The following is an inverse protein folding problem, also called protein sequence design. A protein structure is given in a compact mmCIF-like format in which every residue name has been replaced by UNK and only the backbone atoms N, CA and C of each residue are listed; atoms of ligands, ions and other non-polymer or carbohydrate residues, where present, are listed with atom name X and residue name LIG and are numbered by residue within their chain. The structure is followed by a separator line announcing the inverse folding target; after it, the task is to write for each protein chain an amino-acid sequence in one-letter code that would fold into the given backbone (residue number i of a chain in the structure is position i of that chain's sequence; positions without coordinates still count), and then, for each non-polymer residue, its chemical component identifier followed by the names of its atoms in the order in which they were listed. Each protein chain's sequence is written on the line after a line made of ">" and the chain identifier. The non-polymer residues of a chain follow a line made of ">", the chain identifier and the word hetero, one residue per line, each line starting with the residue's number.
data_IF_549829802445
#
_entry.id   IF_549829802445
#
_cell.length_a   1.000
_cell.length_b   1.000
_cell.length_c   1.000
_cell.angle_alpha   90.00
_cell.angle_beta   90.00
_cell.angle_gamma   90.00
#
_symmetry.space_group_name_H-M   'P 1'
#
loop_
_entity.id
_entity.type
_entity.pdbx_description
1 polymer ?
#
# COMPACT_ATOMS: atom_id res chain seq x y z
N UNK A 1 -22.63 20.56 -4.14
CA UNK A 1 -22.33 19.41 -3.03
C UNK A 1 -22.51 18.11 -2.93
N UNK A 2 -21.97 17.43 -3.73
CA UNK A 2 -22.64 15.72 -2.95
C UNK A 2 -22.64 15.63 -1.44
N UNK A 3 -23.49 15.55 -1.12
CA UNK A 3 -23.36 15.00 0.06
C UNK A 3 -22.45 13.90 0.33
N UNK A 4 -21.17 14.01 1.31
CA UNK A 4 -20.87 13.35 1.83
C UNK A 4 -21.40 12.46 3.24
N UNK A 5 -21.55 11.12 2.80
CA UNK A 5 -22.22 9.86 3.75
C UNK A 5 -21.41 10.17 5.21
N UNK A 6 -22.48 9.95 6.33
CA UNK A 6 -21.41 10.63 7.52
C UNK A 6 -20.49 8.86 7.98
N UNK A 7 -21.01 8.08 7.18
CA UNK A 7 -20.13 6.65 6.88
C UNK A 7 -18.65 6.61 6.29
N UNK A 8 -18.55 7.93 4.62
CA UNK A 8 -17.45 7.98 4.24
C UNK A 8 -16.77 9.24 5.77
N UNK A 9 -17.20 9.68 6.33
CA UNK A 9 -16.42 10.63 7.18
C UNK A 9 -16.44 10.52 8.06
N UNK A 10 -16.34 9.10 9.19
CA UNK A 10 -15.86 8.48 9.91
C UNK A 10 -14.77 8.07 9.63
N UNK A 11 -14.99 7.33 8.19
CA UNK A 11 -13.95 6.16 7.79
C UNK A 11 -12.83 6.78 7.51
N UNK A 12 -12.57 8.09 7.05
CA UNK A 12 -11.54 8.82 6.38
C UNK A 12 -11.22 9.59 7.80
N UNK A 13 -11.82 10.06 8.62
CA UNK A 13 -11.40 10.56 10.01
C UNK A 13 -10.72 9.22 10.56
N UNK A 14 -10.96 8.46 11.20
CA UNK A 14 -10.33 7.35 11.52
C UNK A 14 -9.24 6.07 11.11
N UNK A 15 -9.57 6.37 9.80
CA UNK A 15 -8.52 5.82 8.33
C UNK A 15 -7.33 6.89 8.53
N UNK A 16 -7.38 8.76 8.73
CA UNK A 16 -6.27 9.30 8.80
C UNK A 16 -5.57 9.70 10.41
N UNK A 17 -6.47 9.23 11.66
CA UNK A 17 -5.86 8.99 12.43
C UNK A 17 -4.58 7.71 12.72
N UNK A 18 -5.50 6.58 12.02
CA UNK A 18 -4.48 5.78 12.15
C UNK A 18 -3.21 5.57 11.35
N UNK A 19 -3.13 6.95 10.16
CA UNK A 19 -2.10 6.70 9.36
C UNK A 19 -1.27 7.59 10.00
N UNK A 20 -1.73 8.30 10.66
CA UNK A 20 -0.63 10.02 11.27
C UNK A 20 -0.31 9.37 12.35
N UNK A 21 -1.10 8.42 13.11
CA UNK A 21 -0.44 7.67 14.39
C UNK A 21 -0.84 8.03 15.70
N UNK A 22 -2.15 9.48 15.23
CA UNK A 22 -2.95 9.20 16.66
C UNK A 22 -3.84 8.48 17.21
N UNK A 23 -4.03 7.64 16.53
CA UNK A 23 -4.37 5.94 16.72
C UNK A 23 -3.24 4.97 16.51
N UNK A 24 -2.42 4.91 17.78
CA UNK A 24 -1.18 3.90 17.44
C UNK A 24 -1.81 2.33 17.45
N UNK A 25 -1.20 1.46 17.09
CA UNK A 25 -1.00 -0.53 16.86
C UNK A 25 -1.44 -0.22 18.45
N UNK A 26 -1.94 -1.44 18.20
CA UNK A 26 -3.00 -1.78 20.19
C UNK A 26 -3.73 -1.00 20.58
N UNK A 27 -4.17 0.35 19.80
CA UNK A 27 -5.18 1.31 20.50
C UNK A 27 -6.55 0.74 20.36
N UNK A 28 -6.94 1.16 21.28
CA UNK A 28 -8.71 0.46 21.03
C UNK A 28 -9.73 1.89 20.32
N UNK A 29 -10.30 1.35 19.72
CA UNK A 29 -11.40 2.70 19.26
C UNK A 29 -12.92 2.14 19.54
N UNK A 30 -13.32 3.29 20.30
CA UNK A 30 -14.34 2.72 20.77
C UNK A 30 -15.73 3.78 19.93
N UNK A 31 -16.57 3.11 19.05
CA UNK A 31 -17.56 3.49 18.20
C UNK A 31 -18.30 4.74 18.98
N UNK A 32 -18.77 5.18 20.47
CA UNK A 32 -19.17 5.65 20.91
C UNK A 32 -18.45 7.45 20.97
N UNK A 33 -17.07 7.05 21.13
CA UNK A 33 -16.22 7.88 21.00
C UNK A 33 -16.07 8.97 20.15
N UNK A 34 -15.83 7.82 19.01
CA UNK A 34 -15.74 8.49 17.46
C UNK A 34 -17.54 9.26 16.71
N UNK A 35 -18.43 8.59 17.61
CA UNK A 35 -19.47 9.29 17.38
C UNK A 35 -20.28 10.37 17.83
N UNK A 36 -19.83 10.74 19.20
CA UNK A 36 -19.72 11.92 19.82
C UNK A 36 -18.45 12.78 19.36
N UNK A 37 -16.93 12.44 18.81
CA UNK A 37 -16.18 13.64 18.66
C UNK A 37 -16.92 14.10 17.35
N UNK A 38 -17.02 13.21 15.77
CA UNK A 38 -17.96 13.24 14.59
C UNK A 38 -19.53 14.25 14.73
N UNK A 39 -20.00 13.90 15.65
CA UNK A 39 -21.25 14.72 16.24
C UNK A 39 -22.20 13.36 15.29
N UNK A 40 -22.19 12.43 15.28
CA UNK A 40 -23.05 11.81 14.41
C UNK A 40 -23.45 10.18 15.02
N UNK A 41 -24.77 9.43 14.65
CA UNK A 41 -24.83 8.03 15.42
C UNK A 41 -24.09 7.30 15.34
N UNK A 42 -23.87 6.29 16.20
CA UNK A 42 -23.10 4.97 15.91
C UNK A 42 -23.23 4.58 14.84
N UNK A 43 -24.27 4.13 13.70
CA UNK A 43 -24.35 3.68 12.96
C UNK A 43 -23.72 3.69 11.41
N UNK A 44 -23.08 4.77 11.42
CA UNK A 44 -21.92 5.48 10.11
C UNK A 44 -20.75 4.92 10.89
N UNK A 45 -20.27 4.84 12.07
CA UNK A 45 -19.46 4.53 12.96
C UNK A 45 -19.20 3.04 12.71
N UNK A 46 -19.90 2.07 13.18
CA UNK A 46 -19.65 1.05 12.77
C UNK A 46 -19.68 0.43 11.47
N UNK A 47 -20.42 0.93 10.58
CA UNK A 47 -20.17 0.35 9.21
C UNK A 47 -18.43 1.05 8.66
N UNK A 48 -17.54 2.31 9.17
CA UNK A 48 -16.48 2.84 8.60
C UNK A 48 -15.85 1.77 9.21
N UNK A 49 -16.00 1.57 10.89
CA UNK A 49 -14.73 -0.09 11.31
C UNK A 49 -15.16 -1.01 10.55
N UNK A 50 -16.13 -1.60 9.99
CA UNK A 50 -16.25 -2.66 9.23
C UNK A 50 -15.37 -2.58 7.88
N UNK A 51 -15.20 -1.30 7.09
CA UNK A 51 -14.64 -1.05 5.87
C UNK A 51 -12.99 -1.22 6.21
N UNK A 52 -12.86 -1.05 7.34
CA UNK A 52 -11.18 -0.43 7.68
C UNK A 52 -10.67 -1.94 8.12
N UNK A 53 -12.04 -2.68 9.14
CA UNK A 53 -11.34 -4.12 9.23
C UNK A 53 -11.02 -5.05 7.90
N UNK A 54 -11.72 -4.43 6.71
CA UNK A 54 -11.33 -5.70 5.67
C UNK A 54 -10.12 -5.32 4.77
N UNK A 55 -9.91 -3.81 5.03
CA UNK A 55 -8.55 -3.23 5.22
C UNK A 55 -7.90 -3.51 5.46
N UNK A 56 -7.72 -4.32 6.46
CA UNK A 56 -6.64 -4.79 7.68
C UNK A 56 -5.39 -3.60 8.45
N UNK A 57 -6.50 -2.91 8.59
CA UNK A 57 -5.89 -1.54 9.29
C UNK A 57 -6.84 -1.70 11.19
N UNK A 58 -7.40 -2.61 11.11
CA UNK A 58 -8.50 -2.69 12.39
C UNK A 58 -8.79 -4.05 12.44
N UNK A 59 -9.13 -5.09 13.93
CA UNK A 59 -9.27 -6.16 14.39
C UNK A 59 -11.10 -5.29 14.88
N UNK A 60 -12.00 -6.20 15.16
CA UNK A 60 -13.26 -5.91 15.16
C UNK A 60 -13.38 -6.82 16.19
N UNK A 61 -13.16 -6.34 17.36
CA UNK A 61 -13.60 -7.34 18.65
C UNK A 61 -14.90 -7.46 19.48
N UNK A 62 -15.53 -8.61 19.27
CA UNK A 62 -17.19 -8.64 19.61
C UNK A 62 -17.13 -8.18 21.33
N UNK A 63 -17.68 -7.22 21.21
CA UNK A 63 -18.15 -6.69 22.82
C UNK A 63 -17.13 -5.69 23.55
N UNK A 64 -16.03 -5.44 22.36
CA UNK A 64 -14.41 -4.86 22.73
C UNK A 64 -14.24 -3.72 21.75
N UNK A 65 -15.40 -3.44 20.71
CA UNK A 65 -14.83 -2.18 20.08
C UNK A 65 -13.76 -2.39 19.06
N UNK A 66 -13.14 -1.83 18.59
CA UNK A 66 -12.26 -2.60 17.21
C UNK A 66 -10.74 -2.01 17.94
N UNK A 67 -9.59 -2.57 17.36
CA UNK A 67 -8.37 -2.40 17.88
C UNK A 67 -7.40 -2.21 16.84
N UNK A 68 -6.55 -1.27 16.75
CA UNK A 68 -5.73 -0.64 15.41
C UNK A 68 -4.78 -1.79 15.59
N UNK A 69 -4.58 -2.87 14.66
CA UNK A 69 -4.01 -3.45 14.15
C UNK A 69 -2.62 -2.91 13.26
N UNK A 70 -1.46 -3.52 13.33
CA UNK A 70 -0.11 -3.51 12.17
C UNK A 70 -0.60 -3.87 10.77
N UNK A 71 -1.16 -2.86 9.87
CA UNK A 71 -1.38 -2.61 8.70
C UNK A 71 -0.25 -3.28 8.02
N UNK A 72 -1.06 -4.58 7.03
CA UNK A 72 -0.13 -5.47 6.51
C UNK A 72 1.03 -4.87 5.73
N UNK A 73 0.61 -3.24 5.30
CA UNK A 73 1.43 -3.03 4.62
C UNK A 73 1.88 -1.04 5.19
N UNK A 74 2.68 -1.59 6.40
CA UNK A 74 2.89 0.06 7.24
C UNK A 74 4.04 0.33 6.43
N UNK A 75 4.54 1.89 6.77
CA UNK A 75 5.35 2.62 5.67
C UNK A 75 6.66 1.53 6.11
N UNK A 76 6.92 0.90 7.41
CA UNK A 76 8.29 0.62 7.81
C UNK A 76 8.34 -0.78 7.07
N UNK A 77 7.16 -1.83 7.09
CA UNK A 77 6.96 -3.08 5.86
C UNK A 77 7.30 -2.58 4.27
N UNK A 78 6.95 -1.15 3.57
CA UNK A 78 7.09 -1.37 2.52
C UNK A 78 8.17 -0.99 2.21
N UNK A 79 9.13 0.22 3.28
CA UNK A 79 10.82 0.28 3.22
C UNK A 79 11.50 -0.93 2.88
N UNK A 80 10.83 -2.45 4.16
CA UNK A 80 11.38 -3.69 3.94
C UNK A 80 11.50 -4.04 2.77
N UNK A 81 10.48 -4.09 2.42
CA UNK A 81 10.11 -4.84 1.31
C UNK A 81 11.29 -4.15 -0.06
N UNK A 82 11.37 -3.12 -0.28
CA UNK A 82 12.26 -1.97 -1.07
C UNK A 82 13.36 -2.56 -1.26
N UNK A 83 14.27 -3.17 0.17
CA UNK A 83 15.30 -3.36 0.61
C UNK A 83 15.55 -4.73 0.01
N UNK A 84 14.66 -5.59 -0.03
CA UNK A 84 14.61 -7.21 -0.52
C UNK A 84 14.51 -6.55 -2.38
N UNK A 85 14.04 -5.75 -3.21
CA UNK A 85 13.66 -5.99 -3.99
C UNK A 85 14.65 -4.67 -4.32
N UNK A 86 15.59 -4.32 -4.02
CA UNK A 86 16.67 -3.59 -4.19
C UNK A 86 17.67 -4.80 -4.44
N UNK A 87 17.87 -5.84 -3.72
CA UNK A 87 19.03 -6.81 -3.72
C UNK A 87 18.30 -7.80 -4.76
N UNK A 88 17.39 -8.13 -4.84
CA UNK A 88 17.09 -8.92 -5.88
C UNK A 88 17.41 -7.94 -7.15
N UNK A 89 17.32 -6.99 -7.44
CA UNK A 89 17.80 -5.69 -8.93
C UNK A 89 19.49 -5.98 -9.05
N UNK A 90 19.78 -6.04 -8.06
CA UNK A 90 21.15 -5.87 -8.21
C UNK A 90 21.44 -7.59 -8.75
N UNK A 91 21.33 -8.27 -7.62
CA UNK A 91 21.36 -9.77 -8.26
C UNK A 91 20.85 -10.23 -9.72
N UNK A 92 19.85 -9.59 -10.25
CA UNK A 92 19.24 -9.62 -11.47
C UNK A 92 20.47 -8.90 -12.44
N UNK A 93 21.37 -8.06 -12.48
CA UNK A 93 21.87 -7.06 -12.75
C UNK A 93 23.37 -8.05 -13.22
N UNK A 94 24.19 -8.66 -11.94
CA UNK A 94 24.72 -9.55 -12.08
C UNK A 94 24.71 -11.20 -12.83
N UNK A 95 23.62 -11.38 -12.88
CA UNK A 95 23.27 -12.83 -13.53
C UNK A 95 23.02 -12.50 -15.34
N UNK A 96 22.47 -11.17 -14.90
CA UNK A 96 22.19 -10.85 -16.97
C UNK A 96 23.87 -11.01 -17.36
N UNK A 97 24.49 -10.20 -16.71
CA UNK A 97 26.44 -10.02 -16.88
C UNK A 97 26.74 -11.50 -17.34
N UNK A 98 26.75 -11.86 -16.10
CA UNK A 98 27.44 -13.89 -16.06
C UNK A 98 26.83 -14.40 -17.30
N UNK A 99 25.13 -14.29 -17.54
CA UNK A 99 24.61 -15.40 -19.01
C UNK A 99 24.74 -14.32 -20.13
N UNK A 100 25.36 -13.13 -20.07
CA UNK A 100 25.17 -12.17 -21.52
C UNK A 100 23.80 -11.60 -21.53
N UNK A 101 22.76 -12.03 -21.08
CA UNK A 101 21.34 -11.41 -21.14
C UNK A 101 21.55 -10.02 -21.56
N UNK A 102 20.66 -10.01 -22.68
CA UNK A 102 20.70 -8.35 -23.67
C UNK A 102 19.43 -7.75 -22.97
N UNK A 103 19.57 -6.82 -22.59
CA UNK A 103 18.15 -5.77 -22.59
C UNK A 103 18.20 -4.68 -23.31
N UNK A 104 16.98 -4.48 -24.04
CA UNK A 104 16.20 -3.37 -24.65
C UNK A 104 16.70 -1.95 -23.75
N UNK A 105 17.82 -1.74 -24.39
CA UNK A 105 18.23 -0.30 -23.33
C UNK A 105 17.30 0.97 -23.71
N UNK A 106 16.38 0.90 -24.83
CA UNK A 106 15.68 2.13 -25.37
C UNK A 106 14.05 1.66 -25.10
N UNK A 107 13.95 0.32 -24.80
CA UNK A 107 12.53 0.18 -23.73
C UNK A 107 12.78 0.38 -23.01
N UNK A 108 14.12 0.78 -21.95
CA UNK A 108 14.10 0.74 -20.37
C UNK A 108 14.13 2.30 -20.13
N UNK A 109 15.10 2.99 -21.01
CA UNK A 109 14.99 4.55 -20.82
C UNK A 109 13.45 4.91 -20.95
N UNK A 110 12.66 4.48 -21.93
CA UNK A 110 11.21 4.69 -22.28
C UNK A 110 10.47 4.43 -20.89
N UNK A 111 10.73 3.47 -20.27
CA UNK A 111 10.13 3.46 -18.79
C UNK A 111 10.22 4.02 -17.50
N UNK A 112 11.54 4.53 -17.68
CA UNK A 112 12.44 5.59 -17.27
C UNK A 112 11.75 6.66 -17.09
N UNK A 113 11.55 7.30 -18.63
CA UNK A 113 10.62 8.51 -19.27
C UNK A 113 9.44 8.51 -18.07
N UNK A 114 8.78 7.50 -18.53
CA UNK A 114 7.40 7.46 -17.74
C UNK A 114 7.24 7.67 -16.18
N UNK A 115 8.11 7.30 -15.68
CA UNK A 115 7.93 7.29 -14.41
C UNK A 115 7.92 8.34 -13.89
N UNK A 116 9.13 8.91 -14.19
CA UNK A 116 9.76 10.47 -14.02
C UNK A 116 7.94 11.34 -14.11
N UNK A 117 7.79 11.26 -15.23
CA UNK A 117 6.26 11.80 -15.61
C UNK A 117 5.40 11.70 -14.35
N UNK A 118 5.08 10.21 -14.45
CA UNK A 118 4.02 10.08 -13.59
C UNK A 118 4.24 10.56 -11.95
N UNK A 119 5.66 10.78 -11.42
CA UNK A 119 6.02 11.18 -10.52
C UNK A 119 5.58 13.14 -10.33
N UNK A 120 6.26 13.34 -11.62
CA UNK A 120 6.14 14.86 -12.17
C UNK A 120 4.53 15.60 -11.92
N UNK A 121 3.55 14.46 -12.28
CA UNK A 121 2.24 14.66 -12.54
C UNK A 121 1.52 14.50 -11.05
N UNK A 122 2.18 14.07 -10.37
CA UNK A 122 1.61 14.25 -8.45
C UNK A 122 0.68 12.68 -8.55
N UNK A 123 0.64 11.65 -10.01
CA UNK A 123 -0.11 10.35 -9.54
C UNK A 123 0.70 8.92 -9.01
N UNK A 124 0.83 8.97 -8.13
CA UNK A 124 1.36 8.88 -6.61
C UNK A 124 0.86 6.98 -6.97
N UNK A 125 -0.29 6.92 -7.10
CA UNK A 125 -0.63 5.65 -7.25
C UNK A 125 -0.15 4.82 -8.09
N UNK A 126 -0.17 5.06 -9.58
CA UNK A 126 0.15 5.24 -11.22
C UNK A 126 1.63 5.20 -10.86
N UNK A 127 2.42 5.78 -10.62
CA UNK A 127 3.71 6.24 -10.12
C UNK A 127 4.00 4.72 -8.97
N UNK A 128 3.66 4.10 -8.19
CA UNK A 128 3.79 2.91 -7.66
C UNK A 128 3.82 1.91 -8.46
N UNK A 129 2.66 1.75 -9.22
CA UNK A 129 2.04 0.79 -9.71
C UNK A 129 3.41 0.15 -11.40
N UNK A 130 3.38 1.45 -11.38
CA UNK A 130 4.21 1.28 -12.98
C UNK A 130 5.72 1.10 -12.38
N UNK A 131 6.08 1.64 -11.26
CA UNK A 131 7.79 1.25 -10.61
C UNK A 131 7.76 0.16 -10.03
N UNK A 132 6.85 -0.76 -9.19
CA UNK A 132 6.58 -2.11 -9.07
C UNK A 132 6.69 -3.31 -10.43
N UNK A 133 5.31 -2.70 -11.84
CA UNK A 133 5.32 -3.47 -12.62
C UNK A 133 7.04 -3.76 -13.42
N UNK A 134 7.67 -2.82 -13.35
CA UNK A 134 9.11 -2.38 -14.41
C UNK A 134 10.14 -3.01 -13.37
N UNK A 135 10.12 -3.21 -11.98
CA UNK A 135 10.51 -4.02 -11.00
C UNK A 135 11.17 -5.37 -11.12
N UNK A 136 9.65 -5.84 -11.41
CA UNK A 136 9.34 -6.93 -11.52
C UNK A 136 9.67 -7.78 -12.64
N UNK A 137 9.27 -7.12 -13.81
CA UNK A 137 9.65 -7.52 -15.06
C UNK A 137 11.17 -7.46 -14.89
N UNK A 138 12.25 -6.58 -14.38
CA UNK A 138 13.01 -6.56 -14.79
C UNK A 138 14.17 -7.92 -13.62
N UNK A 139 13.06 -8.02 -12.39
CA UNK A 139 13.76 -9.26 -11.79
C UNK A 139 13.59 -10.62 -12.69
N UNK A 140 12.62 -10.87 -13.26
CA UNK A 140 12.17 -11.65 -13.84
C UNK A 140 13.51 -12.61 -14.56
N UNK A 141 13.97 -11.02 -15.50
CA UNK A 141 15.19 -11.65 -16.77
C UNK A 141 16.38 -12.09 -15.82
N UNK A 142 16.24 -12.03 -14.30
CA UNK A 142 16.76 -13.07 -13.53
C UNK A 142 16.75 -14.54 -13.80
N UNK A 143 15.51 -15.01 -14.35
CA UNK A 143 15.28 -16.75 -14.47
C UNK A 143 15.34 -17.47 -13.54
N UNK A 144 15.15 -16.99 -12.18
CA UNK A 144 15.03 -17.42 -11.13
C UNK A 144 13.89 -18.30 -10.51
N UNK A 145 13.33 -19.64 -10.22
CA UNK A 145 11.65 -19.63 -10.27
C UNK A 145 11.35 -19.26 -8.39
N UNK A 146 12.07 -19.07 -7.22
CA UNK A 146 11.87 -18.51 -6.28
C UNK A 146 11.74 -16.84 -6.09
N UNK A 147 12.70 -16.39 -6.57
CA UNK A 147 12.82 -15.20 -7.35
C UNK A 147 10.97 -14.89 -7.76
N UNK A 148 10.69 -15.52 -8.23
CA UNK A 148 9.53 -15.28 -9.52
C UNK A 148 8.39 -15.62 -8.91
N UNK A 149 8.42 -16.66 -7.73
CA UNK A 149 7.43 -17.23 -6.72
C UNK A 149 7.34 -15.96 -5.93
N UNK A 150 8.71 -15.15 -4.88
CA UNK A 150 8.37 -14.39 -3.94
C UNK A 150 7.89 -12.97 -5.06
N UNK A 151 8.10 -12.61 -6.21
CA UNK A 151 7.51 -11.51 -6.88
C UNK A 151 5.70 -11.32 -6.84
N UNK A 152 5.39 -13.03 -7.14
CA UNK A 152 3.91 -13.07 -7.18
C UNK A 152 3.16 -13.05 -5.47
N UNK A 153 3.75 -13.02 -4.85
CA UNK A 153 3.75 -13.44 -3.54
C UNK A 153 3.39 -11.54 -3.14
N UNK A 154 4.02 -10.88 -3.35
CA UNK A 154 4.16 -10.05 -2.95
C UNK A 154 3.04 -8.98 -4.35
N UNK A 155 3.05 -9.40 -5.58
CA UNK A 155 2.12 -8.52 -6.50
C UNK A 155 0.60 -9.40 -5.94
N UNK A 156 0.19 -10.02 -5.16
CA UNK A 156 -0.90 -10.41 -5.16
C UNK A 156 -1.60 -9.61 -3.56
N UNK A 157 -0.05 -9.40 -2.53
CA UNK A 157 -0.49 -8.79 -1.54
C UNK A 157 -0.77 -6.92 -1.68
N UNK A 158 -0.36 -6.70 -3.05
CA UNK A 158 -0.70 -5.19 -3.57
C UNK A 158 -2.20 -5.64 -4.43
N UNK A 159 -2.10 -6.06 -5.09
CA UNK A 159 -3.22 -6.71 -6.00
C UNK A 159 -4.59 -6.70 -4.85
N UNK A 160 -4.72 -7.52 -4.02
CA UNK A 160 -5.51 -7.31 -2.88
C UNK A 160 -5.69 -6.15 -2.22
N UNK A 161 -4.63 -5.25 -2.22
CA UNK A 161 -4.70 -4.10 -1.39
C UNK A 161 -4.46 -2.34 -2.41
N UNK A 162 -4.35 -2.52 -3.24
CA UNK A 162 -3.67 -1.51 -4.95
C UNK A 162 -5.07 -1.03 -5.23
N UNK A 163 -6.56 -2.32 -5.17
CA UNK A 163 -7.56 -1.78 -6.41
C UNK A 163 -8.33 -0.67 -4.91
N UNK A 164 -8.19 -0.65 -3.80
CA UNK A 164 -8.61 0.32 -2.77
C UNK A 164 -7.63 1.46 -2.09
N UNK A 165 -6.40 1.58 -1.69
CA UNK A 165 -5.73 2.63 -0.91
C UNK A 165 -4.45 2.24 -1.05
N UNK A 166 -3.81 3.07 -1.99
CA UNK A 166 -2.77 3.21 -1.90
C UNK A 166 -2.47 5.10 -2.12
N UNK A 167 -2.94 5.52 -1.06
CA UNK A 167 -2.23 6.95 -1.16
C UNK A 167 -1.27 7.20 -0.76
N UNK A 168 -0.04 7.58 -0.77
CA UNK A 168 0.67 7.75 -0.41
C UNK A 168 1.39 9.09 0.06
N UNK A 169 0.85 9.26 1.47
CA UNK A 169 0.91 10.25 2.60
C UNK A 169 2.43 10.93 2.27
N UNK A 170 2.69 11.92 1.02
CA UNK A 170 3.85 12.58 1.51
C UNK A 170 5.49 12.20 2.04
N UNK A 171 5.99 11.00 1.63
CA UNK A 171 7.35 11.25 1.46
C UNK A 171 7.67 11.36 -0.14
N UNK A 172 8.13 12.41 0.17
CA UNK A 172 9.06 13.60 -0.88
C UNK A 172 8.43 14.53 -0.84
#
# INVERSE_FOLDING_TARGET
>A
MEKQTYEKLAYYTIKEKILTGKLRVGERITESIIAEELKISRTPVRKALAILEKENLIEVRANRGAVVIESSMSVNRFVELLEIVETLVKQTLVKMENKRIKMDIEEFERKIKQLKKLYQDGSEESFIMALFDYLFEFIRLMGNHYANRFIQLIENDFDLKAQKEIKLYRIF
#
